data_IF_569623889499
#
_entry.id   IF_569623889499
#
_cell.length_a   1.000
_cell.length_b   1.000
_cell.length_c   1.000
_cell.angle_alpha   90.00
_cell.angle_beta   90.00
_cell.angle_gamma   90.00
#
_symmetry.space_group_name_H-M   'P 1'
#
loop_
_entity.id
_entity.type
_entity.pdbx_description
1 polymer ?
#
# COMPACT_ATOMS: atom_id res chain seq x y z
N UNK A 1 -1.09 6.87 -4.09
CA UNK A 1 0.31 5.90 -2.84
C UNK A 1 1.57 6.98 -2.70
N UNK A 2 1.96 7.55 -3.65
CA UNK A 2 3.20 8.69 -3.23
C UNK A 2 3.30 9.75 -2.61
N UNK A 3 1.97 10.60 -2.68
CA UNK A 3 1.75 11.50 -1.68
C UNK A 3 1.73 10.95 -0.20
N UNK A 4 1.56 9.46 -0.16
CA UNK A 4 1.64 9.19 1.37
C UNK A 4 2.59 8.82 1.86
N UNK A 5 3.71 7.98 1.12
CA UNK A 5 5.02 7.38 1.34
C UNK A 5 6.43 8.30 1.01
N UNK A 6 7.28 8.18 2.00
CA UNK A 6 8.63 8.70 1.66
C UNK A 6 9.09 7.81 0.69
N UNK A 7 10.19 8.82 0.03
CA UNK A 7 10.88 8.35 -1.42
C UNK A 7 12.05 7.62 -1.15
N UNK A 8 11.94 7.55 0.18
CA UNK A 8 13.67 6.57 0.76
C UNK A 8 13.14 5.64 1.46
N UNK A 9 13.45 4.67 1.97
CA UNK A 9 13.59 3.10 2.95
C UNK A 9 14.06 4.34 4.55
N UNK A 10 13.57 3.42 5.34
CA UNK A 10 14.73 4.14 6.36
C UNK A 10 13.80 5.13 7.59
N UNK A 11 12.99 5.09 7.70
CA UNK A 11 11.77 5.64 8.54
C UNK A 11 11.16 4.61 9.66
N UNK A 12 11.24 4.97 10.97
CA UNK A 12 10.20 4.40 11.83
C UNK A 12 8.92 4.02 11.67
N UNK A 13 8.39 3.51 13.05
CA UNK A 13 7.19 2.91 12.79
C UNK A 13 5.90 4.14 13.37
N UNK A 14 6.33 4.98 13.62
CA UNK A 14 5.77 5.86 14.81
C UNK A 14 4.53 7.02 14.01
N UNK A 15 3.95 7.44 14.51
CA UNK A 15 2.94 8.93 13.81
C UNK A 15 3.96 9.94 13.63
N UNK A 16 5.22 9.95 14.33
CA UNK A 16 5.98 11.28 14.36
C UNK A 16 7.52 10.91 12.78
N UNK A 17 7.16 9.32 12.61
CA UNK A 17 8.04 9.14 11.81
C UNK A 17 7.67 9.20 10.08
N UNK A 18 6.28 9.27 10.09
CA UNK A 18 5.26 9.03 9.01
C UNK A 18 4.92 10.89 8.52
N UNK A 19 5.04 10.80 7.35
CA UNK A 19 4.80 11.72 6.27
C UNK A 19 3.78 12.52 6.68
N UNK A 20 4.07 13.87 6.68
CA UNK A 20 2.90 14.72 7.23
C UNK A 20 1.60 14.67 6.47
N UNK A 21 1.77 14.23 5.42
CA UNK A 21 0.65 14.06 4.59
C UNK A 21 -0.32 12.74 4.39
N UNK A 22 0.44 12.06 5.35
CA UNK A 22 0.06 10.39 5.36
C UNK A 22 -0.41 10.73 6.93
N UNK A 23 0.07 11.62 7.81
CA UNK A 23 -0.31 11.77 9.12
C UNK A 23 -2.12 12.30 8.79
N UNK A 24 -2.22 13.37 8.27
CA UNK A 24 -3.32 14.33 7.89
C UNK A 24 -4.15 13.33 6.96
N UNK A 25 -3.84 12.41 6.05
CA UNK A 25 -4.43 11.45 5.11
C UNK A 25 -5.18 10.14 6.15
N UNK A 26 -4.26 9.42 6.52
CA UNK A 26 -5.08 8.22 7.41
C UNK A 26 -5.69 9.13 8.58
N UNK A 27 -5.59 9.84 9.28
CA UNK A 27 -6.97 10.86 10.25
C UNK A 27 -8.09 11.16 9.33
N UNK A 28 -7.73 11.61 8.42
CA UNK A 28 -9.32 12.35 7.56
C UNK A 28 -9.94 10.83 6.88
N UNK A 29 -9.64 10.04 6.21
CA UNK A 29 -10.26 9.05 5.55
C UNK A 29 -10.06 7.82 6.34
N UNK A 30 -9.57 7.47 6.85
CA UNK A 30 -9.51 6.03 7.86
C UNK A 30 -9.57 6.02 9.17
N UNK A 31 -9.28 7.56 10.20
CA UNK A 31 -9.48 7.30 11.08
C UNK A 31 -8.62 6.28 12.27
N UNK A 32 -8.87 6.21 13.41
CA UNK A 32 -8.39 5.55 14.22
C UNK A 32 -8.95 3.96 13.88
N UNK A 33 -7.99 2.91 13.68
CA UNK A 33 -7.88 1.32 13.45
C UNK A 33 -7.51 0.79 14.38
N UNK A 34 -6.91 1.29 15.61
CA UNK A 34 -6.18 0.42 16.70
C UNK A 34 -4.91 0.69 16.80
N UNK A 35 -3.88 -0.10 17.33
CA UNK A 35 -2.66 -0.62 17.12
C UNK A 35 -1.51 -0.22 16.28
N UNK A 36 -0.77 0.54 15.94
CA UNK A 36 0.81 0.86 14.96
C UNK A 36 0.10 1.32 13.46
N UNK A 37 -1.26 2.05 13.83
CA UNK A 37 -2.35 2.39 12.23
C UNK A 37 -1.29 3.16 11.69
N UNK A 38 0.01 4.04 11.95
CA UNK A 38 0.71 4.45 11.15
C UNK A 38 1.79 3.45 10.09
N UNK A 39 1.67 2.04 10.66
CA UNK A 39 2.99 1.48 10.49
C UNK A 39 2.60 0.40 9.59
N UNK A 40 1.18 0.02 9.62
CA UNK A 40 0.04 -1.21 9.10
C UNK A 40 -0.08 -1.41 7.86
N UNK A 41 0.72 -1.91 7.04
CA UNK A 41 0.70 -1.76 5.72
C UNK A 41 -1.14 -2.05 5.30
N UNK A 42 -1.87 -2.58 5.66
CA UNK A 42 -3.11 -2.41 5.24
C UNK A 42 -3.80 -1.43 5.39
N UNK A 43 -3.62 -0.62 6.50
CA UNK A 43 -4.29 1.01 6.46
C UNK A 43 -3.18 1.81 5.84
N UNK A 44 -2.33 1.75 5.36
CA UNK A 44 -1.19 2.50 4.40
C UNK A 44 -2.58 2.05 2.90
N UNK A 45 -2.61 1.26 2.56
CA UNK A 45 -3.52 1.00 0.88
C UNK A 45 -4.86 1.22 1.67
N UNK A 46 -5.63 0.89 2.23
CA UNK A 46 -6.60 1.38 2.83
C UNK A 46 -6.83 3.06 2.78
N UNK A 47 -6.33 3.65 3.48
CA UNK A 47 -5.97 5.36 3.48
C UNK A 47 -6.04 5.54 1.93
N UNK A 48 -4.63 4.94 0.96
CA UNK A 48 -4.63 5.50 -0.23
C UNK A 48 -5.65 5.56 -1.03
N UNK A 49 -6.71 4.24 -1.12
CA UNK A 49 -7.74 3.98 -1.86
C UNK A 49 -9.12 4.66 -1.37
N UNK A 50 -8.80 5.14 -0.17
CA UNK A 50 -10.37 5.42 -0.02
C UNK A 50 -9.60 7.26 0.04
N UNK A 51 -8.85 8.20 -0.19
CA UNK A 51 -8.44 9.26 0.24
C UNK A 51 -8.36 9.88 -1.33
N UNK A 52 -7.84 8.60 -2.41
CA UNK A 52 -7.55 9.11 -3.61
C UNK A 52 -9.01 8.93 -4.58
N UNK A 53 -10.27 8.67 -3.65
CA UNK A 53 -11.84 7.90 -4.37
C UNK A 53 -11.83 6.94 -5.29
N UNK A 54 -10.68 6.42 -5.55
CA UNK A 54 -10.56 5.22 -6.10
C UNK A 54 -11.64 3.74 -5.63
N UNK A 55 -11.77 3.80 -4.50
CA UNK A 55 -12.23 2.68 -3.62
C UNK A 55 -12.21 3.03 -2.07
N UNK A 56 -13.83 4.21 -2.21
CA UNK A 56 -14.08 4.37 -0.89
C UNK A 56 -13.99 3.88 0.20
N UNK A 57 -14.71 2.47 -0.47
CA UNK A 57 -15.62 1.09 0.46
C UNK A 57 -14.90 0.52 0.93
N UNK A 58 -13.07 0.56 0.57
CA UNK A 58 -12.31 -0.06 0.63
C UNK A 58 -12.09 -0.82 1.94
N UNK A 59 -11.95 -2.01 2.65
CA UNK A 59 -11.83 -2.67 4.07
C UNK A 59 -10.28 -1.74 4.81
N UNK A 60 -10.63 -1.34 6.39
CA UNK A 60 -9.70 -0.23 6.78
C UNK A 60 -8.33 -0.97 7.14
N UNK A 61 -8.48 -1.98 7.23
CA UNK A 61 -6.87 -2.47 8.04
C UNK A 61 -7.50 -4.23 7.20
N UNK A 62 -6.17 -5.00 7.40
CA UNK A 62 -6.18 -6.52 8.12
C UNK A 62 -6.20 -7.24 6.46
N UNK A 63 -5.41 -7.57 5.67
CA UNK A 63 -4.95 -8.29 4.95
C UNK A 63 -6.27 -9.74 4.73
N UNK A 64 -6.47 -10.29 5.77
CA UNK A 64 -7.12 -11.33 5.48
C UNK A 64 -8.84 -10.89 5.47
N UNK A 65 -9.15 -9.65 5.67
CA UNK A 65 -10.65 -9.02 5.13
C UNK A 65 -10.53 -8.39 3.57
N UNK A 66 -8.87 -7.50 3.45
CA UNK A 66 -8.44 -6.86 2.03
C UNK A 66 -8.92 -8.36 1.17
N UNK A 67 -8.08 -9.30 1.07
CA UNK A 67 -7.98 -9.89 0.42
C UNK A 67 -9.41 -10.34 -0.43
N UNK A 68 -10.23 -11.12 0.66
CA UNK A 68 -11.43 -11.55 0.34
C UNK A 68 -12.52 -10.27 -0.36
N UNK A 69 -12.21 -9.07 -0.15
CA UNK A 69 -12.79 -8.16 -0.30
C UNK A 69 -12.75 -7.88 -2.10
N UNK A 70 -11.24 -7.62 -2.24
CA UNK A 70 -10.69 -7.72 -3.82
C UNK A 70 -11.42 -8.97 -4.41
N UNK A 71 -11.48 -9.59 -4.19
CA UNK A 71 -11.91 -11.32 -4.89
C UNK A 71 -13.13 -11.09 -5.37
N UNK A 72 -13.96 -10.88 -4.42
CA UNK A 72 -15.66 -10.66 -4.23
C UNK A 72 -16.21 -9.35 -4.76
N UNK A 73 -15.15 -8.34 -5.03
CA UNK A 73 -15.52 -6.93 -5.15
C UNK A 73 -15.97 -6.99 -7.11
N UNK A 74 -16.40 -6.49 -7.70
CA UNK A 74 -16.84 -6.20 -9.07
C UNK A 74 -15.90 -5.41 -9.62
N UNK A 75 -15.32 -4.09 -8.89
CA UNK A 75 -14.43 -3.23 -9.03
C UNK A 75 -13.13 -3.64 -9.64
N UNK A 76 -12.52 -5.21 -8.85
CA UNK A 76 -11.44 -5.28 -9.56
C UNK A 76 -10.62 -6.50 -10.38
N UNK A 77 -10.34 -6.66 -11.29
CA UNK A 77 -9.73 -7.65 -11.90
C UNK A 77 -8.32 -8.42 -11.32
N UNK A 78 -8.83 -9.33 -10.60
CA UNK A 78 -7.59 -10.24 -10.21
C UNK A 78 -6.65 -10.67 -11.68
N UNK A 79 -5.36 -10.48 -11.18
CA UNK A 79 -4.23 -10.51 -12.24
C UNK A 79 -3.39 -12.14 -11.83
N UNK A 80 -3.94 -12.63 -10.49
CA UNK A 80 -3.38 -14.16 -10.21
C UNK A 80 -2.33 -13.70 -9.25
N UNK A 81 -1.41 -15.10 -9.14
CA UNK A 81 0.19 -14.58 -8.77
C UNK A 81 0.57 -13.78 -9.58
N UNK A 82 1.13 -12.65 -9.06
CA UNK A 82 2.43 -12.03 -9.62
C UNK A 82 3.83 -12.36 -9.68
N UNK A 83 4.42 -12.48 -11.04
CA UNK A 83 6.16 -13.16 -10.93
C UNK A 83 7.04 -12.35 -11.50
N UNK A 84 6.04 -11.07 -12.07
CA UNK A 84 6.89 -10.24 -13.13
C UNK A 84 6.28 -8.66 -12.66
N UNK A 85 6.78 -7.48 -12.68
CA UNK A 85 6.34 -5.97 -13.05
C UNK A 85 5.98 -5.93 -14.65
N UNK A 86 6.46 -6.54 -15.11
CA UNK A 86 5.03 -6.82 -16.31
C UNK A 86 3.82 -6.76 -16.65
N UNK A 87 3.64 -7.60 -15.42
CA UNK A 87 2.03 -8.27 -15.00
C UNK A 87 1.51 -6.53 -14.51
N UNK A 88 1.76 -5.85 -14.02
CA UNK A 88 1.71 -4.99 -13.31
C UNK A 88 1.27 -3.37 -14.14
N UNK A 89 0.54 -2.66 -13.46
CA UNK A 89 0.35 -1.17 -13.77
C UNK A 89 0.40 -0.05 -12.70
N UNK A 90 0.60 0.69 -12.40
CA UNK A 90 0.28 1.77 -11.28
C UNK A 90 -0.07 1.89 -10.82
N UNK A 91 -0.31 1.70 -9.23
CA UNK A 91 -2.07 1.82 -8.58
C UNK A 91 -2.59 0.23 -8.54
N UNK A 92 -1.72 -1.27 -8.88
CA UNK A 92 -2.14 -2.23 -8.68
C UNK A 92 -1.77 -2.38 -7.17
N UNK A 93 -2.53 -2.94 -6.48
CA UNK A 93 -2.94 -3.85 -5.04
C UNK A 93 -1.77 -4.83 -5.31
N UNK A 94 -0.90 -5.28 -4.61
CA UNK A 94 -0.28 -6.83 -4.36
C UNK A 94 -0.96 -6.71 -3.20
N UNK A 95 -1.21 -8.31 -2.99
CA UNK A 95 -1.20 -8.55 -1.43
C UNK A 95 -1.36 -10.37 -1.47
N UNK A 96 -1.05 -10.15 0.55
CA UNK A 96 -0.90 -11.89 0.65
C UNK A 96 -1.22 -11.67 1.75
N UNK A 97 -1.47 -13.17 2.86
CA UNK A 97 -1.97 -13.59 3.96
C UNK A 97 -1.18 -12.46 4.73
N UNK A 98 0.07 -11.88 5.19
CA UNK A 98 0.75 -11.44 5.71
C UNK A 98 1.28 -9.84 5.73
N UNK A 99 1.01 -9.30 4.01
CA UNK A 99 1.64 -7.89 4.05
C UNK A 99 0.68 -7.49 2.47
N UNK A 100 0.56 -6.48 2.59
CA UNK A 100 -0.22 -5.64 1.34
C UNK A 100 0.54 -4.43 0.95
N UNK A 101 0.89 -3.81 -0.35
CA UNK A 101 1.55 -2.76 -1.15
C UNK A 101 1.26 -2.19 -2.31
N UNK A 102 1.33 -1.14 -2.82
CA UNK A 102 1.45 -0.86 -4.20
C UNK A 102 1.84 -0.39 -5.01
N UNK A 103 1.76 -0.92 -6.25
CA UNK A 103 3.44 -0.42 -7.37
C UNK A 103 2.78 0.18 -7.75
N UNK A 104 3.75 1.15 -7.97
CA UNK A 104 3.81 2.58 -8.13
C UNK A 104 4.12 2.71 -9.68
N UNK A 105 5.20 1.79 -10.53
CA UNK A 105 5.79 1.90 -11.63
C UNK A 105 6.80 2.25 -11.20
N UNK A 106 8.12 2.23 -12.13
CA UNK A 106 9.44 3.21 -11.99
C UNK A 106 9.50 4.29 -11.55
N UNK A 107 9.83 4.57 -10.53
CA UNK A 107 10.39 6.03 -10.17
C UNK A 107 11.27 6.58 -9.98
N UNK A 108 11.64 8.06 -10.49
CA UNK A 108 13.37 8.08 -10.83
C UNK A 108 14.13 8.31 -9.26
N UNK A 109 15.32 7.51 -9.29
CA UNK A 109 16.20 6.87 -7.96
C UNK A 109 16.59 8.39 -7.11
N UNK A 110 16.61 8.17 -6.01
CA UNK A 110 17.17 8.90 -5.17
C UNK A 110 17.96 8.82 -4.43
N UNK A 111 18.76 9.76 -4.19
CA UNK A 111 20.43 8.49 -3.91
C UNK A 111 20.81 7.38 -4.33
N UNK A 112 20.48 7.32 -6.05
CA UNK A 112 21.33 6.21 -6.53
C UNK A 112 20.07 4.78 -6.28
N UNK A 113 19.20 5.18 -5.92
CA UNK A 113 18.62 4.07 -5.71
C UNK A 113 16.95 4.58 -6.06
N UNK A 114 16.60 3.20 -7.00
CA UNK A 114 15.44 3.52 -7.96
C UNK A 114 14.63 2.94 -6.80
N UNK A 115 12.90 2.91 -7.09
CA UNK A 115 11.80 2.20 -6.35
C UNK A 115 10.71 2.23 -7.28
N UNK A 116 9.76 1.25 -7.06
CA UNK A 116 8.48 0.92 -8.02
C UNK A 116 7.56 0.59 -6.68
N UNK A 117 7.66 0.32 -6.15
CA UNK A 117 6.30 0.22 -4.79
C UNK A 117 6.51 1.14 -3.60
N UNK A 118 5.26 1.12 -3.54
CA UNK A 118 5.35 1.76 -1.74
C UNK A 118 4.75 0.79 -0.80
N UNK A 119 5.18 0.87 0.65
CA UNK A 119 4.58 -0.05 1.37
C UNK A 119 4.74 0.69 3.15
N UNK A 120 3.89 0.33 3.93
CA UNK A 120 4.20 0.05 5.58
C UNK A 120 4.51 -1.38 6.00
N UNK A 121 4.82 -1.25 7.12
CA UNK A 121 5.22 -2.63 7.45
C UNK A 121 4.73 -2.53 9.05
N UNK A 122 4.04 -3.54 9.81
CA UNK A 122 3.15 -3.30 10.64
C UNK A 122 4.52 -3.60 11.81
N UNK A 123 4.74 -2.66 12.96
CA UNK A 123 5.56 -2.00 13.98
C UNK A 123 6.92 -2.39 13.56
N UNK A 124 7.19 -2.21 11.82
CA UNK A 124 8.70 -1.75 11.33
C UNK A 124 8.64 -0.40 10.54
N UNK A 125 7.94 -0.16 9.90
CA UNK A 125 7.90 1.18 9.42
C UNK A 125 7.16 1.61 8.98
N UNK A 126 7.10 3.06 8.80
CA UNK A 126 5.25 4.04 8.21
C UNK A 126 5.91 3.53 6.50
N UNK A 127 4.73 4.03 5.85
CA UNK A 127 4.72 4.54 4.50
C UNK A 127 6.16 4.97 3.72
N UNK A 128 6.93 4.00 3.24
CA UNK A 128 7.77 4.65 2.12
C UNK A 128 8.15 3.91 1.24
N UNK A 129 9.26 4.15 0.39
CA UNK A 129 9.80 3.42 -1.27
C UNK A 129 10.65 2.54 -0.73
N UNK A 130 9.92 1.59 -2.06
CA UNK A 130 10.34 -0.05 -1.49
C UNK A 130 10.05 -0.52 -2.79
N UNK A 131 11.15 -2.01 -3.58
CA UNK A 131 10.72 -2.31 -4.89
C UNK A 131 10.08 -3.92 -4.45
N UNK A 132 9.23 -4.13 -5.77
CA UNK A 132 8.74 -5.16 -6.01
C UNK A 132 9.24 -6.43 -5.35
N UNK A 133 8.39 -7.23 -4.98
CA UNK A 133 9.02 -8.55 -4.64
C UNK A 133 7.71 -9.51 -5.05
N UNK A 134 8.33 -10.79 -5.77
CA UNK A 134 7.47 -11.97 -6.57
C UNK A 134 6.69 -13.02 -5.47
N UNK A 135 6.87 -12.71 -3.86
CA UNK A 135 6.97 -13.92 -3.21
C UNK A 135 5.56 -14.17 -2.64
N UNK A 136 4.33 -14.46 -3.93
CA UNK A 136 3.51 -15.21 -3.52
C UNK A 136 2.70 -14.43 -3.70
N UNK A 137 2.50 -13.33 -3.76
CA UNK A 137 1.32 -12.10 -3.69
C UNK A 137 0.75 -12.20 -4.96
N UNK A 138 -0.96 -12.03 -4.49
CA UNK A 138 -1.65 -11.90 -5.41
C UNK A 138 -1.59 -10.26 -6.00
N UNK A 139 -2.11 -9.74 -7.49
CA UNK A 139 -2.14 -8.97 -7.97
C UNK A 139 -3.46 -8.69 -8.05
N UNK A 140 -4.23 -7.17 -7.69
CA UNK A 140 -5.08 -6.59 -8.32
C UNK A 140 -5.11 -5.18 -9.08
N UNK A 141 -5.66 -4.92 -10.02
CA UNK A 141 -6.15 -4.37 -10.81
C UNK A 141 -7.39 -3.65 -10.57
N UNK A 142 -7.70 -2.07 -10.79
CA UNK A 142 -8.97 -1.45 -10.44
C UNK A 142 -9.19 -1.41 -11.72
N UNK A 143 -10.59 -1.98 -12.41
CA UNK A 143 -11.36 -1.45 -13.80
C UNK A 143 -11.84 -0.13 -13.70
#
# INVERSE_FOLDING_TARGET
ALNFAWDLPGHGYTKNDAKPTYQVGLTQYNGSTGSDEFSDCGVFVATVMIASGADTSYPKRGTVVQQPYLDGSPKYQSLGVITSTSQLRPGDILISSSHTYIYVGPQPAINGKSYNSVAASLGDHVPQADNFYSDGFRGYHLK
#
